data_IF_380635557771
#
_entry.id   IF_380635557771
#
_cell.length_a   1.000
_cell.length_b   1.000
_cell.length_c   1.000
_cell.angle_alpha   90.00
_cell.angle_beta   90.00
_cell.angle_gamma   90.00
#
_symmetry.space_group_name_H-M   'P 1'
#
loop_
_entity.id
_entity.type
_entity.pdbx_description
1 polymer ?
#
# COMPACT_ATOMS: atom_id res chain seq x y z
N UNK A 1 15.12 -3.78 -2.79
CA UNK A 1 14.12 -2.81 -4.13
C UNK A 1 13.76 -4.22 -4.89
N UNK A 2 13.07 -4.56 -5.48
CA UNK A 2 12.03 -5.28 -6.21
C UNK A 2 12.78 -5.51 -7.05
N UNK A 3 13.13 -6.25 -8.07
CA UNK A 3 13.99 -6.69 -9.01
C UNK A 3 13.34 -5.79 -10.32
N UNK A 4 12.03 -6.57 -9.95
CA UNK A 4 11.12 -5.85 -11.18
C UNK A 4 10.57 -4.75 -11.24
N UNK A 5 10.59 -3.57 -9.87
CA UNK A 5 10.24 -2.26 -10.46
C UNK A 5 11.43 -1.87 -11.26
N UNK A 6 13.36 -2.00 -10.51
CA UNK A 6 14.59 -1.85 -11.43
C UNK A 6 14.38 -1.81 -12.85
N UNK A 7 13.62 -2.97 -12.85
CA UNK A 7 13.62 -3.23 -14.81
C UNK A 7 12.85 -2.18 -15.28
N UNK A 8 11.34 -1.80 -14.37
CA UNK A 8 10.52 -0.49 -15.50
C UNK A 8 11.03 0.71 -15.28
N UNK A 9 11.94 1.41 -14.39
CA UNK A 9 12.10 2.34 -13.83
C UNK A 9 13.15 2.77 -14.46
N UNK A 10 14.19 1.27 -14.71
CA UNK A 10 15.80 1.25 -15.45
C UNK A 10 14.96 1.65 -17.11
N UNK A 11 14.19 0.58 -17.61
CA UNK A 11 13.26 1.26 -18.86
C UNK A 11 13.03 2.52 -19.41
N UNK A 12 12.67 3.19 -18.50
CA UNK A 12 12.52 4.21 -18.59
C UNK A 12 13.22 5.28 -18.86
N UNK A 13 14.55 5.02 -17.62
CA UNK A 13 15.48 5.90 -17.99
C UNK A 13 16.10 5.60 -19.09
N UNK A 14 16.51 4.08 -19.19
CA UNK A 14 17.45 4.45 -20.95
C UNK A 14 16.45 4.58 -21.80
N UNK A 15 15.16 4.46 -21.96
CA UNK A 15 14.28 5.33 -22.77
C UNK A 15 14.62 6.73 -23.12
N UNK A 16 14.61 7.39 -21.76
CA UNK A 16 14.71 9.04 -20.83
C UNK A 16 16.30 9.57 -21.57
N UNK A 17 16.97 8.62 -21.12
CA UNK A 17 18.40 8.93 -22.10
C UNK A 17 18.68 8.83 -23.21
N UNK A 18 17.61 7.88 -24.05
CA UNK A 18 18.11 7.87 -25.40
C UNK A 18 16.89 9.22 -26.36
N UNK A 19 16.43 9.95 -25.85
CA UNK A 19 15.94 11.37 -25.99
C UNK A 19 16.55 12.41 -25.46
N UNK A 20 17.88 12.00 -24.40
CA UNK A 20 18.64 13.29 -24.04
C UNK A 20 17.88 13.79 -22.89
N UNK A 21 16.53 13.13 -22.06
CA UNK A 21 15.91 14.21 -21.52
C UNK A 21 16.86 13.13 -19.84
N UNK A 22 17.43 14.51 -18.57
CA UNK A 22 17.60 13.88 -17.69
C UNK A 22 16.51 13.15 -16.52
N UNK A 23 16.84 12.76 -15.45
CA UNK A 23 15.92 11.93 -14.48
C UNK A 23 15.32 13.08 -14.19
N UNK A 24 13.89 13.48 -14.52
CA UNK A 24 13.24 14.73 -13.70
C UNK A 24 12.52 13.66 -12.52
N UNK A 25 13.00 14.26 -10.79
CA UNK A 25 12.40 13.77 -9.70
C UNK A 25 11.21 14.57 -10.10
N UNK A 26 9.83 14.11 -10.26
CA UNK A 26 8.72 14.63 -10.38
C UNK A 26 8.30 15.43 -9.35
N UNK A 27 7.89 16.41 -9.20
CA UNK A 27 7.46 17.54 -8.55
C UNK A 27 6.21 17.72 -8.61
N UNK A 28 4.94 17.26 -7.40
CA UNK A 28 3.41 17.52 -7.46
C UNK A 28 3.12 16.16 -7.52
N UNK A 29 1.78 15.90 -8.14
CA UNK A 29 1.27 14.43 -7.77
C UNK A 29 1.82 13.49 -8.92
N UNK A 30 2.59 12.36 -9.10
CA UNK A 30 2.64 11.41 -10.08
C UNK A 30 1.56 10.26 -10.86
N UNK A 31 0.70 10.45 -10.05
CA UNK A 31 -0.35 9.36 -10.26
C UNK A 31 -1.73 10.65 -10.57
N UNK A 32 -3.10 9.85 -11.29
CA UNK A 32 -4.25 10.40 -11.61
C UNK A 32 -5.05 9.69 -10.68
N UNK A 33 -5.02 10.81 -9.21
CA UNK A 33 -5.83 10.09 -8.38
C UNK A 33 -6.87 9.36 -8.55
N UNK A 34 -8.12 10.39 -9.13
CA UNK A 34 -9.04 9.64 -9.08
C UNK A 34 -9.31 9.01 -10.91
N UNK A 35 -8.44 8.52 -11.21
CA UNK A 35 -8.57 7.42 -12.54
C UNK A 35 -9.53 6.27 -12.37
N UNK A 36 -9.64 5.81 -11.61
CA UNK A 36 -10.63 4.82 -10.87
C UNK A 36 -12.10 5.64 -11.41
N UNK A 37 -12.70 6.40 -11.30
CA UNK A 37 -13.74 7.18 -11.35
C UNK A 37 -13.87 7.70 -13.00
N UNK A 38 -12.72 7.77 -14.38
CA UNK A 38 -12.27 8.22 -15.98
C UNK A 38 -12.99 7.28 -16.44
N UNK A 39 -13.89 7.23 -17.81
CA UNK A 39 -13.97 6.50 -18.64
C UNK A 39 -12.95 5.56 -19.24
N UNK A 40 -12.00 6.53 -19.18
CA UNK A 40 -10.77 5.41 -20.14
C UNK A 40 -10.43 4.41 -19.06
N UNK A 41 -10.30 4.19 -17.55
CA UNK A 41 -10.29 3.39 -17.08
C UNK A 41 -10.72 2.07 -16.41
N UNK A 42 -12.10 2.01 -17.11
CA UNK A 42 -12.74 1.04 -17.29
C UNK A 42 -12.19 -0.61 -17.51
N UNK A 43 -11.78 -0.30 -19.02
CA UNK A 43 -10.61 -1.67 -19.46
C UNK A 43 -10.09 -2.46 -18.15
N UNK A 44 -9.10 -1.52 -17.14
CA UNK A 44 -8.20 -1.86 -16.66
C UNK A 44 -8.97 -2.45 -15.01
N UNK A 45 -10.23 -1.85 -14.52
CA UNK A 45 -10.66 -1.90 -13.07
C UNK A 45 -11.79 -2.92 -13.63
N UNK A 46 -12.04 -3.35 -14.82
CA UNK A 46 -12.94 -4.59 -14.52
C UNK A 46 -12.19 -5.72 -14.85
N UNK A 47 -10.72 -5.89 -15.06
CA UNK A 47 -10.28 -6.67 -15.20
C UNK A 47 -9.45 -7.63 -13.14
N UNK A 48 -9.63 -6.41 -12.41
CA UNK A 48 -10.18 -6.38 -10.85
C UNK A 48 -11.05 -6.61 -10.08
N UNK A 49 -12.35 -6.61 -11.24
CA UNK A 49 -13.61 -7.03 -10.38
C UNK A 49 -14.32 -7.86 -11.06
N UNK A 50 -15.04 -8.46 -10.29
CA UNK A 50 -16.17 -9.32 -10.52
C UNK A 50 -17.32 -9.14 -10.16
N UNK A 51 -18.62 -9.43 -10.17
CA UNK A 51 -20.00 -9.18 -10.13
C UNK A 51 -19.90 -8.24 -9.18
N UNK A 52 -19.66 -6.90 -9.13
CA UNK A 52 -19.63 -5.58 -8.31
C UNK A 52 -18.55 -5.99 -7.33
N UNK A 53 -18.32 -6.96 -6.79
CA UNK A 53 -16.89 -6.81 -5.68
C UNK A 53 -15.45 -6.79 -6.50
N UNK A 54 -14.75 -6.51 -5.86
CA UNK A 54 -13.07 -6.97 -6.40
C UNK A 54 -12.44 -8.03 -6.31
N UNK A 55 -12.08 -8.78 -7.35
CA UNK A 55 -11.56 -9.63 -7.58
C UNK A 55 -10.92 -10.43 -6.60
N UNK A 56 -10.44 -11.19 -5.43
CA UNK A 56 -9.42 -11.70 -4.81
C UNK A 56 -8.55 -12.53 -6.04
N UNK A 57 -7.10 -12.58 -5.38
CA UNK A 57 -5.90 -13.17 -6.61
C UNK A 57 -5.37 -13.73 -5.93
N UNK A 58 -4.93 -15.26 -6.39
CA UNK A 58 -3.67 -15.87 -5.26
C UNK A 58 -2.80 -15.31 -5.76
N UNK A 59 -1.34 -15.83 -5.34
CA UNK A 59 -0.16 -15.19 -5.16
C UNK A 59 0.39 -15.67 -6.50
N UNK A 60 -0.10 -16.46 -7.26
CA UNK A 60 0.45 -16.86 -8.57
C UNK A 60 -0.78 -15.62 -9.78
N UNK A 61 -1.28 -15.42 -9.46
CA UNK A 61 -3.00 -15.11 -10.29
C UNK A 61 -2.41 -13.81 -10.62
N UNK A 62 -2.72 -13.69 -11.71
CA UNK A 62 -2.56 -11.86 -12.17
C UNK A 62 -3.77 -11.29 -12.82
N UNK A 63 -4.43 -10.54 -13.27
CA UNK A 63 -5.44 -9.69 -14.13
C UNK A 63 -4.76 -9.93 -15.44
N UNK A 64 -5.47 -10.64 -15.94
CA UNK A 64 -5.57 -10.57 -17.73
C UNK A 64 -5.72 -9.25 -18.95
N UNK A 65 -4.78 -8.85 -19.30
CA UNK A 65 -5.15 -7.60 -20.32
C UNK A 65 -5.73 -8.41 -21.93
N UNK A 66 -5.83 -8.08 -22.91
CA UNK A 66 -6.05 -8.25 -24.40
C UNK A 66 -4.58 -8.48 -24.65
N UNK A 67 -3.76 -9.13 -25.71
CA UNK A 67 -2.76 -9.33 -25.84
C UNK A 67 -2.31 -7.79 -26.99
N UNK A 68 -3.19 -7.07 -26.87
CA UNK A 68 -2.85 -5.61 -27.63
C UNK A 68 -2.32 -4.62 -26.59
N UNK A 69 -2.54 -5.07 -25.52
CA UNK A 69 -2.47 -3.82 -24.44
C UNK A 69 -1.41 -4.37 -23.73
N UNK A 70 -0.60 -3.91 -23.22
CA UNK A 70 0.32 -4.33 -22.72
C UNK A 70 0.60 -3.43 -21.07
N UNK A 71 0.65 -4.02 -20.24
CA UNK A 71 0.38 -3.91 -18.84
C UNK A 71 1.32 -3.71 -17.79
N UNK A 72 2.58 -3.39 -17.70
CA UNK A 72 3.74 -3.98 -16.69
C UNK A 72 2.99 -3.99 -15.19
N UNK A 73 3.21 -4.92 -14.30
CA UNK A 73 3.09 -4.92 -13.30
C UNK A 73 4.20 -4.32 -12.47
N UNK A 74 4.52 -3.73 -11.17
CA UNK A 74 5.30 -3.36 -10.51
C UNK A 74 4.76 -4.43 -8.93
N UNK A 75 5.50 -4.63 -8.37
CA UNK A 75 5.31 -5.67 -7.08
C UNK A 75 5.74 -4.82 -5.76
N UNK A 76 4.70 -4.82 -4.59
CA UNK A 76 5.57 -4.41 -3.34
C UNK A 76 5.15 -4.74 -2.32
N UNK A 77 6.01 -5.24 -1.51
CA UNK A 77 5.50 -5.60 0.42
C UNK A 77 5.43 -5.30 0.74
N UNK A 78 4.08 -4.63 1.89
CA UNK A 78 3.50 -4.07 2.50
C UNK A 78 3.05 -5.14 3.80
N UNK A 79 4.32 -4.61 5.23
CA UNK A 79 3.56 -4.67 5.69
C UNK A 79 2.08 -4.01 6.91
N UNK A 80 1.62 -4.94 7.93
CA UNK A 80 0.51 -4.51 8.32
C UNK A 80 1.06 -4.47 9.93
N UNK A 81 1.59 -3.81 10.39
CA UNK A 81 1.77 -3.26 11.75
C UNK A 81 0.50 -2.88 13.09
N UNK A 82 0.64 -2.97 14.29
CA UNK A 82 -0.49 -2.53 14.79
C UNK A 82 -1.03 -3.43 15.76
N UNK A 83 -1.47 -2.92 17.00
CA UNK A 83 -2.40 -4.02 18.04
C UNK A 83 -2.55 -5.24 18.13
N UNK A 84 -2.87 -6.23 18.78
CA UNK A 84 -3.73 -7.56 18.63
C UNK A 84 -5.20 -6.82 18.56
N UNK A 85 -6.37 -6.90 17.48
CA UNK A 85 -7.79 -6.35 17.70
C UNK A 85 -8.37 -5.61 16.70
N UNK A 86 -6.75 -4.61 16.33
CA UNK A 86 -6.88 -3.08 15.51
C UNK A 86 -7.53 -3.34 14.05
N UNK A 87 -7.81 -4.95 13.91
CA UNK A 87 -8.20 -5.12 12.40
C UNK A 87 -7.19 -5.10 10.59
N UNK A 88 -6.33 -5.39 11.88
CA UNK A 88 -4.90 -5.96 10.18
C UNK A 88 -5.53 -7.13 9.24
N UNK A 89 -6.06 -7.90 9.47
CA UNK A 89 -7.14 -9.03 9.23
C UNK A 89 -7.84 -8.20 8.31
N UNK A 90 -8.47 -7.83 8.50
CA UNK A 90 -9.98 -7.26 8.04
C UNK A 90 -9.74 -5.78 7.39
N UNK A 91 -8.65 -5.09 7.29
CA UNK A 91 -8.28 -4.12 6.46
C UNK A 91 -7.58 -5.34 5.17
N UNK A 92 -6.51 -5.91 5.47
CA UNK A 92 -6.69 -6.79 4.29
C UNK A 92 -7.23 -7.24 3.39
N UNK A 93 -8.44 -8.01 4.09
CA UNK A 93 -9.44 -8.62 3.55
C UNK A 93 -10.35 -7.74 2.56
N UNK A 94 -10.73 -6.67 3.29
CA UNK A 94 -11.03 -5.50 2.41
C UNK A 94 -10.98 -4.64 1.15
N UNK A 95 -9.27 -4.45 1.26
CA UNK A 95 -8.03 -4.65 0.22
C UNK A 95 -8.36 -5.14 -0.82
N UNK A 96 -8.68 -6.34 -0.67
CA UNK A 96 -8.27 -7.76 -1.29
C UNK A 96 -10.03 -7.92 -2.11
N UNK A 97 -10.60 -7.37 -1.50
CA UNK A 97 -12.06 -7.68 -1.64
C UNK A 97 -13.05 -9.00 -1.03
N UNK A 98 -11.98 -9.42 -0.16
CA UNK A 98 -12.66 -10.86 0.63
C UNK A 98 -13.37 -10.56 1.33
N UNK A 99 -14.54 -11.50 2.29
CA UNK A 99 -15.07 -10.96 3.59
C UNK A 99 -14.34 -10.82 4.64
N UNK A 100 -14.99 -9.66 5.07
CA UNK A 100 -14.15 -9.51 6.68
C UNK A 100 -14.79 -10.99 7.84
N UNK A 101 -13.59 -11.35 8.41
CA UNK A 101 -13.97 -12.50 9.19
C UNK A 101 -14.93 -11.55 10.09
N UNK A 102 -16.18 -12.22 10.46
CA UNK A 102 -17.29 -11.92 11.55
C UNK A 102 -16.44 -12.13 12.92
N UNK A 103 -15.93 -13.06 13.01
CA UNK A 103 -15.35 -13.21 14.73
C UNK A 103 -13.86 -12.94 14.77
N UNK A 104 -13.23 -12.09 15.91
CA UNK A 104 -11.64 -11.94 15.58
C UNK A 104 -10.95 -13.56 16.05
N UNK A 105 -9.75 -13.86 15.35
CA UNK A 105 -8.67 -14.62 15.96
C UNK A 105 -7.56 -13.98 15.73
N UNK A 106 -6.66 -14.03 16.27
CA UNK A 106 -5.42 -13.57 16.01
C UNK A 106 -4.78 -14.43 15.40
N UNK A 107 -3.74 -13.68 14.36
CA UNK A 107 -3.40 -14.34 12.84
C UNK A 107 -2.10 -15.41 13.73
N UNK A 108 -1.85 -16.63 13.76
CA UNK A 108 -1.19 -16.85 14.05
C UNK A 108 0.39 -17.50 13.34
N UNK A 109 0.38 -16.79 12.44
CA UNK A 109 1.26 -16.54 11.46
C UNK A 109 1.93 -15.71 10.66
N UNK A 110 2.15 -15.74 9.65
CA UNK A 110 1.99 -14.93 8.33
C UNK A 110 0.94 -14.92 7.25
N UNK A 111 -0.29 -14.24 6.96
CA UNK A 111 -0.74 -14.59 6.17
C UNK A 111 -0.55 -12.92 5.05
N UNK A 112 -0.62 -13.45 3.80
CA UNK A 112 -0.15 -12.65 2.45
C UNK A 112 -1.44 -12.34 2.09
N UNK A 113 -2.00 -11.23 1.61
CA UNK A 113 -3.30 -10.96 0.45
C UNK A 113 -2.76 -10.14 -0.62
N UNK A 114 -2.72 -10.76 -1.73
CA UNK A 114 -2.33 -9.83 -2.89
C UNK A 114 -3.96 -8.91 -3.61
N UNK A 115 -3.16 -7.55 -3.64
CA UNK A 115 -4.41 -6.64 -4.23
C UNK A 115 -3.60 -6.01 -5.53
N UNK A 116 -4.66 -6.20 -6.83
CA UNK A 116 -4.01 -5.20 -7.64
C UNK A 116 -4.76 -4.28 -7.95
N UNK A 117 -3.67 -3.04 -8.49
CA UNK A 117 -4.96 -2.05 -8.67
C UNK A 117 -3.80 -0.87 -10.10
N UNK A 118 -4.78 -0.75 -10.37
CA UNK A 118 -4.63 -0.03 -12.01
C UNK A 118 -3.99 1.33 -11.15
N UNK A 119 -3.30 1.69 -11.98
CA UNK A 119 -2.52 2.71 -11.62
C UNK A 119 -1.92 3.84 -12.77
N UNK A 120 -2.54 4.80 -13.10
CA UNK A 120 -2.64 5.64 -14.84
C UNK A 120 -1.01 7.14 -13.76
N UNK A 121 0.08 6.97 -14.83
CA UNK A 121 0.85 8.04 -14.53
C UNK A 121 0.88 8.98 -15.15
N UNK A 122 1.25 10.30 -14.51
CA UNK A 122 0.67 11.68 -15.04
C UNK A 122 1.53 12.10 -16.09
N UNK A 123 2.49 11.70 -16.06
CA UNK A 123 3.72 12.40 -16.89
C UNK A 123 3.49 12.02 -18.29
N UNK A 124 3.53 10.57 -18.56
CA UNK A 124 3.60 10.10 -19.92
C UNK A 124 2.21 9.69 -20.49
N UNK A 125 0.93 9.59 -19.16
CA UNK A 125 0.00 8.48 -19.19
C UNK A 125 0.05 7.19 -19.25
N UNK A 126 1.44 6.61 -18.82
CA UNK A 126 1.34 4.94 -19.02
C UNK A 126 0.41 4.44 -17.71
N UNK A 127 -0.06 3.31 -18.16
CA UNK A 127 -0.93 2.58 -16.91
C UNK A 127 -0.23 1.22 -16.64
N UNK A 128 0.10 1.23 -15.34
CA UNK A 128 0.53 0.34 -14.53
C UNK A 128 -0.56 -0.93 -13.69
N UNK A 129 0.39 -2.03 -13.44
CA UNK A 129 -0.77 -2.34 -12.41
C UNK A 129 0.33 -3.01 -11.15
N UNK A 130 -0.26 -2.38 -10.05
CA UNK A 130 0.60 -2.20 -8.75
C UNK A 130 0.12 -3.55 -7.80
N UNK A 131 0.74 -4.17 -7.70
CA UNK A 131 0.71 -5.62 -7.15
C UNK A 131 1.33 -5.24 -5.54
N UNK A 132 -0.21 -4.92 -4.68
CA UNK A 132 0.70 -4.95 -3.13
C UNK A 132 0.33 -6.47 -2.36
N UNK A 133 1.70 -6.89 -1.69
CA UNK A 133 1.24 -7.95 -0.93
C UNK A 133 1.30 -7.34 0.26
N UNK A 134 -0.42 -7.47 1.17
CA UNK A 134 0.04 -7.23 2.37
C UNK A 134 0.35 -8.36 3.28
N UNK A 135 1.36 -8.24 4.06
CA UNK A 135 1.44 -8.90 5.02
C UNK A 135 1.21 -8.92 6.48
N UNK A 136 -0.08 -9.68 6.85
CA UNK A 136 -0.48 -9.63 8.05
C UNK A 136 0.01 -10.76 8.90
N UNK A 137 0.36 -10.06 10.38
CA UNK A 137 0.75 -11.35 11.16
C UNK A 137 0.39 -10.63 12.57
N UNK A 138 0.15 -11.82 13.65
CA UNK A 138 -0.22 -11.35 15.09
C UNK A 138 0.79 -10.73 15.69
N UNK A 139 0.05 -9.65 16.65
CA UNK A 139 1.26 -9.10 17.35
C UNK A 139 1.98 -10.18 18.68
N UNK A 140 1.08 -11.10 19.32
CA UNK A 140 1.53 -12.06 20.13
C UNK A 140 2.29 -13.14 19.43
N UNK A 141 1.87 -13.25 17.57
CA UNK A 141 2.71 -14.12 17.14
C UNK A 141 4.38 -13.28 17.10
N UNK A 142 4.39 -11.89 16.36
CA UNK A 142 5.49 -11.50 16.53
C UNK A 142 6.39 -11.58 17.67
N UNK A 143 5.73 -11.06 18.81
CA UNK A 143 6.37 -11.20 20.08
C UNK A 143 6.78 -12.70 20.53
N UNK A 144 6.28 -13.80 20.35
CA UNK A 144 6.79 -15.09 20.82
C UNK A 144 7.45 -15.92 19.72
N UNK A 145 7.78 -15.06 18.41
CA UNK A 145 8.34 -15.91 17.37
C UNK A 145 9.62 -15.15 16.84
N UNK A 146 10.48 -14.72 17.30
CA UNK A 146 11.35 -14.22 17.13
C UNK A 146 12.22 -13.98 15.47
N UNK A 147 11.83 -14.92 14.59
CA UNK A 147 11.79 -15.02 13.43
C UNK A 147 10.63 -14.24 12.38
N UNK A 148 10.19 -14.03 12.89
CA UNK A 148 8.52 -13.47 12.25
C UNK A 148 8.85 -11.89 11.63
N UNK A 149 9.02 -11.12 13.01
CA UNK A 149 9.06 -9.74 12.77
C UNK A 149 10.23 -9.37 11.90
N UNK A 150 11.94 -10.32 11.28
CA UNK A 150 12.53 -9.74 10.64
C UNK A 150 12.06 -10.17 9.39
N UNK A 151 11.50 -11.62 9.17
CA UNK A 151 10.75 -11.95 8.31
C UNK A 151 9.28 -10.81 7.51
N UNK A 152 9.00 -10.07 8.33
CA UNK A 152 8.06 -9.12 7.48
C UNK A 152 8.89 -7.93 7.42
N UNK A 153 9.65 -7.54 8.09
CA UNK A 153 10.59 -6.03 7.58
C UNK A 153 11.31 -6.75 6.64
N UNK A 154 12.21 -8.02 6.19
CA UNK A 154 13.08 -7.88 5.18
C UNK A 154 12.57 -7.95 3.98
N UNK A 155 13.36 -6.85 3.13
CA UNK A 155 12.57 -6.09 1.85
C UNK A 155 11.45 -5.52 2.06
N UNK A 156 10.54 -5.10 2.95
CA UNK A 156 9.41 -4.47 3.19
C UNK A 156 9.22 -2.97 2.37
N UNK A 157 8.71 -2.45 1.49
CA UNK A 157 8.33 -1.69 0.32
C UNK A 157 8.11 -0.36 1.22
N UNK A 158 6.66 -0.92 2.01
CA UNK A 158 6.03 0.05 2.87
C UNK A 158 5.56 -0.46 4.05
N UNK A 159 5.13 0.09 5.50
CA UNK A 159 4.35 -0.04 6.52
C UNK A 159 3.23 0.48 6.43
N UNK A 160 2.39 -0.23 6.72
CA UNK A 160 0.79 0.17 7.15
C UNK A 160 0.76 0.22 8.69
N UNK A 161 1.05 1.73 9.48
CA UNK A 161 0.71 1.23 11.44
C UNK A 161 -0.88 1.73 11.23
N UNK A 162 -1.96 0.66 11.99
CA UNK A 162 -2.88 0.51 12.30
C UNK A 162 -3.47 1.18 13.84
N UNK A 163 -4.21 1.72 14.06
CA UNK A 163 -4.81 1.78 15.37
C UNK A 163 -6.33 1.59 15.21
N UNK A 164 -7.43 1.46 16.11
CA UNK A 164 -8.81 1.64 16.05
C UNK A 164 -9.63 2.43 16.92
N UNK A 165 -9.93 3.27 15.73
CA UNK A 165 -11.03 4.36 16.32
C UNK A 165 -11.81 4.21 18.29
N UNK A 166 -11.88 2.77 17.95
CA UNK A 166 -12.72 2.07 19.56
C UNK A 166 -11.69 1.78 20.53
N UNK A 167 -10.18 2.02 20.20
CA UNK A 167 -9.47 1.59 21.06
C UNK A 167 -8.46 2.73 21.56
N UNK A 168 -8.50 3.84 21.73
CA UNK A 168 -7.66 4.60 22.29
C UNK A 168 -5.83 4.39 22.38
N UNK A 169 -5.92 3.29 23.22
CA UNK A 169 -4.68 2.83 23.66
C UNK A 169 -3.87 2.27 22.30
N UNK A 170 -4.86 1.86 21.09
CA UNK A 170 -3.78 1.36 19.92
C UNK A 170 -3.18 2.64 19.47
N UNK A 171 -3.69 3.51 19.47
CA UNK A 171 -3.75 4.75 18.95
C UNK A 171 -2.23 5.74 19.85
N UNK A 172 -2.31 5.40 21.17
CA UNK A 172 -1.20 5.63 21.95
C UNK A 172 0.26 5.05 21.41
N UNK A 173 0.16 4.06 21.32
CA UNK A 173 1.18 3.06 21.22
C UNK A 173 1.95 2.96 19.60
N UNK A 174 0.97 3.62 18.77
CA UNK A 174 1.86 4.08 17.30
C UNK A 174 3.52 4.53 17.40
N UNK A 175 3.52 5.38 18.22
CA UNK A 175 5.08 6.16 18.31
C UNK A 175 6.12 5.18 18.80
N UNK A 176 5.54 3.97 19.33
CA UNK A 176 6.31 2.52 19.70
C UNK A 176 6.57 1.77 18.54
N UNK A 177 5.37 1.59 17.84
CA UNK A 177 5.19 0.79 17.00
C UNK A 177 6.07 1.29 15.60
N UNK A 178 6.10 2.70 15.14
CA UNK A 178 6.85 3.08 14.59
C UNK A 178 8.25 3.01 14.87
N UNK A 179 8.89 3.22 16.19
CA UNK A 179 10.19 3.10 16.48
C UNK A 179 11.00 1.54 16.94
N UNK A 180 10.05 1.16 16.78
CA UNK A 180 10.15 -0.56 16.58
C UNK A 180 10.30 -1.27 15.52
N UNK A 181 9.38 -0.73 14.56
CA UNK A 181 9.60 -1.74 13.43
C UNK A 181 10.36 -0.75 12.35
N UNK A 182 10.58 0.44 12.45
CA UNK A 182 11.60 1.16 11.46
C UNK A 182 12.88 1.79 12.61
N UNK A 183 13.79 1.69 11.35
CA UNK A 183 14.90 2.88 11.67
C UNK A 183 14.60 4.07 10.66
N UNK A 184 15.34 5.28 11.09
CA UNK A 184 15.36 6.41 10.37
C UNK A 184 16.20 6.08 9.15
N UNK A 185 17.30 5.53 9.16
CA UNK A 185 17.93 4.75 7.76
C UNK A 185 16.83 4.15 6.52
N UNK A 186 16.07 4.24 6.98
CA UNK A 186 15.00 3.11 6.06
C UNK A 186 14.36 3.43 5.30
N UNK A 187 14.48 3.34 4.12
CA UNK A 187 13.68 4.23 3.17
C UNK A 187 12.34 3.05 2.96
N UNK A 188 11.44 3.18 3.62
CA UNK A 188 9.90 2.83 3.75
C UNK A 188 9.08 3.93 3.54
N UNK A 189 8.06 3.73 2.78
CA UNK A 189 6.88 4.58 2.83
C UNK A 189 5.87 3.72 3.89
N UNK A 190 5.75 5.11 4.91
CA UNK A 190 4.95 5.00 5.95
C UNK A 190 3.71 5.51 6.20
N UNK A 191 2.91 4.96 5.99
CA UNK A 191 1.40 5.24 6.31
C UNK A 191 0.52 5.03 7.60
N UNK A 192 -0.72 5.66 8.16
CA UNK A 192 -1.24 5.21 9.07
C UNK A 192 -2.96 5.07 8.89
N UNK A 193 -3.67 4.32 9.52
CA UNK A 193 -4.91 4.06 9.15
C UNK A 193 -5.59 3.60 10.19
N UNK A 194 -6.74 4.72 10.70
CA UNK A 194 -7.63 3.89 11.60
C UNK A 194 -8.41 3.52 11.35
N UNK A 195 -9.28 2.30 12.19
CA UNK A 195 -9.94 1.43 11.72
C UNK A 195 -11.21 1.35 12.60
N UNK A 196 -12.29 0.44 12.17
CA UNK A 196 -13.83 0.58 13.12
C UNK A 196 -14.10 1.85 12.89
N UNK A 197 -13.80 2.77 11.78
CA UNK A 197 -14.29 4.61 11.98
C UNK A 197 -15.48 4.69 11.88
N UNK A 198 -16.71 3.18 11.53
CA UNK A 198 -18.20 3.28 11.05
C UNK A 198 -18.76 3.29 12.29
N UNK A 199 -17.82 3.00 13.73
CA UNK A 199 -18.56 2.66 15.03
C UNK A 199 -18.21 4.33 15.95
N UNK A 200 -18.58 5.07 15.17
CA UNK A 200 -18.56 6.48 15.45
C UNK A 200 -19.02 6.68 17.02
N UNK A 201 -20.00 6.03 17.62
CA UNK A 201 -20.70 6.44 19.18
C UNK A 201 -19.60 5.69 19.87
N UNK A 202 -18.47 4.61 19.64
CA UNK A 202 -17.51 4.08 20.51
C UNK A 202 -16.10 4.97 20.10
N UNK A 203 -16.32 5.95 19.59
CA UNK A 203 -14.76 6.48 18.99
C UNK A 203 -14.12 7.11 20.27
N UNK A 204 -13.12 6.42 20.64
CA UNK A 204 -12.16 7.15 21.52
C UNK A 204 -10.83 7.65 21.01
N UNK A 205 -10.88 8.24 20.19
CA UNK A 205 -9.79 9.06 19.09
C UNK A 205 -10.38 10.18 18.73
N UNK A 206 -9.83 11.33 19.28
CA UNK A 206 -10.43 12.63 18.60
C UNK A 206 -9.87 13.22 17.38
N UNK A 207 -10.31 13.82 16.50
CA UNK A 207 -9.84 14.46 15.54
C UNK A 207 -8.88 15.81 15.67
N UNK A 208 -8.73 16.29 16.88
CA UNK A 208 -7.30 17.01 17.93
C UNK A 208 -6.49 16.33 17.94
N UNK A 209 -6.78 15.08 18.67
CA UNK A 209 -5.23 13.73 18.93
C UNK A 209 -4.64 13.40 17.47
N UNK A 210 -5.42 12.94 16.19
CA UNK A 210 -5.24 13.16 14.80
C UNK A 210 -4.13 14.00 14.15
N UNK A 211 -4.67 14.75 14.20
CA UNK A 211 -4.26 16.74 13.83
C UNK A 211 -2.90 16.82 14.34
N UNK A 212 -2.82 16.60 15.51
CA UNK A 212 -1.33 16.68 16.26
C UNK A 212 -0.33 15.67 16.36
N UNK A 213 -0.92 14.56 15.91
CA UNK A 213 -0.34 13.29 15.84
C UNK A 213 0.37 13.52 14.33
N UNK A 214 -0.45 14.19 13.33
CA UNK A 214 -0.33 14.31 11.44
C UNK A 214 1.00 15.36 11.38
N UNK A 215 0.85 16.41 12.72
CA UNK A 215 1.59 17.24 12.61
C UNK A 215 3.16 16.85 13.19
N UNK A 216 2.97 15.75 14.53
CA UNK A 216 4.67 15.19 14.64
C UNK A 216 5.07 15.09 14.26
N UNK A 217 3.90 13.76 13.07
CA UNK A 217 4.77 12.56 12.80
C UNK A 217 5.45 13.16 11.21
N UNK A 218 4.58 13.89 10.54
CA UNK A 218 4.45 14.18 9.19
C UNK A 218 3.99 12.95 8.32
N UNK A 219 3.07 11.90 9.35
CA UNK A 219 2.23 10.84 8.40
C UNK A 219 1.13 11.42 8.25
N UNK A 220 0.50 10.71 6.72
CA UNK A 220 -0.67 10.83 6.59
C UNK A 220 -1.79 9.55 7.30
N UNK A 221 -2.89 9.78 7.72
CA UNK A 221 -4.01 8.91 8.49
C UNK A 221 -5.29 8.92 7.76
N UNK A 222 -5.39 7.70 7.18
CA UNK A 222 -6.64 7.33 6.48
C UNK A 222 -7.49 6.62 7.34
N UNK A 223 -8.81 6.79 7.00
CA UNK A 223 -9.54 6.28 8.09
C UNK A 223 -10.46 5.30 7.14
N UNK A 224 -10.96 4.15 8.15
CA UNK A 224 -11.64 2.92 7.42
C UNK A 224 -12.59 2.26 8.18
N UNK A 225 -13.67 1.78 7.10
CA UNK A 225 -14.70 1.39 8.64
C UNK A 225 -16.13 1.11 7.38
N UNK A 226 -17.06 0.53 8.03
CA UNK A 226 -17.91 0.08 7.82
C UNK A 226 -18.11 -1.19 6.64
N UNK A 227 -18.96 -1.87 5.86
CA UNK A 227 -18.88 -2.97 5.12
C UNK A 227 -18.27 -2.71 4.00
N UNK A 228 -17.75 -3.76 3.56
CA UNK A 228 -17.11 -3.98 2.34
C UNK A 228 -17.66 -3.84 0.82
N UNK A 229 -18.54 -3.09 1.20
CA UNK A 229 -20.03 -3.42 -0.02
C UNK A 229 -19.49 -1.46 -0.94
N UNK A 230 -18.09 -1.06 -0.73
CA UNK A 230 -18.52 0.43 -0.81
C UNK A 230 -17.59 0.63 -2.47
N UNK A 231 -17.12 -0.30 -2.77
CA UNK A 231 -16.55 -0.86 -3.95
C UNK A 231 -14.99 0.44 -4.27
N UNK A 232 -14.92 0.64 -5.29
CA UNK A 232 -13.28 1.00 -5.70
C UNK A 232 -13.32 2.50 -4.97
N UNK A 233 -14.35 2.94 -4.61
CA UNK A 233 -14.41 4.57 -4.15
C UNK A 233 -13.69 4.68 -2.46
N UNK A 234 -13.85 3.39 -1.79
CA UNK A 234 -13.83 3.42 -0.23
C UNK A 234 -12.09 2.70 -0.14
N UNK A 235 -11.79 2.02 -1.10
CA UNK A 235 -10.32 1.81 -0.96
C UNK A 235 -9.36 2.51 -1.79
N UNK A 236 -9.57 2.86 -2.91
CA UNK A 236 -9.11 4.07 -3.55
C UNK A 236 -7.90 5.22 -2.90
N UNK A 237 -8.68 6.00 -2.19
CA UNK A 237 -7.67 6.77 -1.37
C UNK A 237 -6.79 6.32 -0.78
N UNK A 238 -6.51 4.98 0.14
CA UNK A 238 -5.45 4.37 0.62
C UNK A 238 -4.64 3.64 -0.64
N UNK A 239 -4.78 3.40 -1.04
CA UNK A 239 -4.53 2.56 -2.95
C UNK A 239 -3.55 3.46 -3.38
N UNK A 240 -3.90 4.31 -3.43
CA UNK A 240 -3.71 5.62 -4.77
C UNK A 240 -2.67 6.40 -3.95
N UNK A 241 -2.58 6.24 -2.60
CA UNK A 241 -1.43 7.38 -1.67
C UNK A 241 -0.31 6.20 -1.74
N UNK A 242 -0.55 4.89 -1.48
CA UNK A 242 0.57 3.84 -1.61
C UNK A 242 1.16 3.72 -2.77
N UNK A 243 0.36 3.80 -3.82
CA UNK A 243 0.96 4.10 -5.27
C UNK A 243 1.81 5.42 -5.66
N UNK A 244 1.43 6.12 -4.87
CA UNK A 244 1.82 7.72 -4.97
C UNK A 244 3.53 7.89 -4.18
N UNK A 245 3.68 7.37 -2.93
CA UNK A 245 4.47 7.45 -2.39
C UNK A 245 5.49 5.85 -2.82
N UNK A 246 5.47 5.25 -2.98
CA UNK A 246 6.10 3.84 -3.28
C UNK A 246 6.76 4.07 -4.63
N UNK A 247 5.92 4.86 -5.66
CA UNK A 247 6.23 5.27 -6.96
C UNK A 247 7.48 6.49 -6.90
N UNK A 248 6.87 6.84 -5.98
CA UNK A 248 7.64 8.36 -5.61
C UNK A 248 9.19 7.92 -5.53
N UNK A 249 9.24 7.07 -4.19
CA UNK A 249 10.40 6.32 -3.74
C UNK A 249 11.21 5.85 -4.40
N UNK A 250 10.47 5.09 -5.98
CA UNK A 250 11.84 4.35 -6.77
C UNK A 250 11.91 4.66 -7.93
N UNK A 251 11.84 6.06 -8.35
CA UNK A 251 12.04 7.52 -8.95
C UNK A 251 13.12 7.93 -8.48
N UNK A 252 13.11 8.43 -7.51
CA UNK A 252 14.38 8.82 -6.73
C UNK A 252 15.47 7.69 -6.21
N UNK A 253 14.79 6.53 -6.11
CA UNK A 253 15.99 5.78 -5.93
C UNK A 253 16.60 5.43 -7.20
N UNK A 254 15.95 5.44 -8.60
CA UNK A 254 16.53 5.13 -10.21
C UNK A 254 17.64 6.37 -10.22
N UNK A 255 17.05 7.24 -9.68
CA UNK A 255 18.01 8.75 -10.16
C UNK A 255 19.28 8.93 -9.32
N UNK A 256 19.10 8.22 -7.93
CA UNK A 256 20.35 8.19 -7.16
C UNK A 256 21.81 7.17 -8.00
N UNK A 257 21.21 6.27 -8.71
CA UNK A 257 22.07 5.47 -9.51
C UNK A 257 22.82 5.94 -10.55
N UNK A 258 24.55 5.79 -10.35
CA UNK A 258 25.35 6.67 -11.75
C UNK A 258 24.88 5.56 -12.67
N UNK A 259 24.85 6.22 -14.04
CA UNK A 259 25.14 5.47 -15.20
C UNK A 259 26.48 4.29 -14.87
N UNK A 260 26.49 3.39 -15.11
CA UNK A 260 27.05 2.17 -15.01
C UNK A 260 28.07 2.38 -16.26
N UNK A 261 29.44 2.83 -15.63
CA UNK A 261 30.46 2.60 -17.26
C UNK A 261 30.64 1.50 -17.68
N UNK A 262 29.75 1.30 -19.13
CA UNK A 262 30.31 0.65 -19.56
C UNK A 262 31.41 0.34 -19.71
N UNK A 263 32.66 -0.77 -19.20
CA UNK A 263 33.43 -1.12 -19.87
C UNK A 263 33.17 -2.45 -20.38
#
# INVERSE_FOLDING_TARGET
MSRVVFHAVKMEYERNKSLGVAPVIPHGPIIVADWHRCPDSKEYFTKIFQKKRRKTFGLLEAPAMPPQIHVDTVRYKIFLAGKSGVGKTALAARLGGSDIPNMHYETTGIETTAVFWPVKLKENGRVLFFKYLFWDCGENALRRFDHLLPSCKEQVDAILFLFSFTDHGSFEDLSNQISRVTDPSDRIVKLVVGTKFDLFMHTDVTEREIASFQETWGLPVFRVGGDVNGGLGEVAPLLNALAEHLWHQDCVAASCVPPSSQV
#
